data_IF_787867938425
#
_entry.id   IF_787867938425
#
_cell.length_a   1.000
_cell.length_b   1.000
_cell.length_c   1.000
_cell.angle_alpha   90.00
_cell.angle_beta   90.00
_cell.angle_gamma   90.00
#
_symmetry.space_group_name_H-M   'P 1'
#
loop_
_entity.id
_entity.type
_entity.pdbx_description
1 polymer ?
#
# COMPACT_ATOMS: atom_id res chain seq x y z
N UNK A 1 -14.25 -6.42 13.31
CA UNK A 1 -12.87 -7.78 13.70
C UNK A 1 -13.20 -8.36 15.22
N UNK A 2 -14.02 -8.07 16.16
CA UNK A 2 -14.19 -8.91 17.07
C UNK A 2 -14.68 -10.10 16.85
N UNK A 3 -14.65 -10.72 15.85
CA UNK A 3 -15.35 -12.16 15.71
C UNK A 3 -14.46 -12.88 14.96
N UNK A 4 -13.79 -12.55 14.72
CA UNK A 4 -12.49 -13.39 13.71
C UNK A 4 -11.82 -15.25 14.71
N UNK A 5 -12.15 -15.02 15.69
CA UNK A 5 -11.98 -16.39 16.53
C UNK A 5 -9.85 -16.26 16.79
N UNK A 6 -9.65 -17.46 16.75
CA UNK A 6 -7.95 -17.75 17.16
C UNK A 6 -7.33 -17.43 15.83
N UNK A 7 -7.45 -16.86 15.26
CA UNK A 7 -6.92 -16.56 13.86
C UNK A 7 -5.11 -15.46 13.88
N UNK A 8 -4.41 -16.06 13.47
CA UNK A 8 -2.80 -15.24 14.32
C UNK A 8 -2.79 -13.84 12.72
N UNK A 9 -3.92 -13.75 11.63
CA UNK A 9 -3.65 -12.86 10.60
C UNK A 9 -4.96 -12.52 10.40
N UNK A 10 -4.98 -11.31 10.19
CA UNK A 10 -6.38 -11.19 9.13
C UNK A 10 -5.84 -9.75 8.47
N UNK A 11 -6.03 -10.42 6.90
CA UNK A 11 -5.81 -9.59 5.93
C UNK A 11 -7.20 -8.91 5.30
N UNK A 12 -6.82 -6.95 5.22
CA UNK A 12 -8.15 -6.34 5.55
C UNK A 12 -7.90 -5.89 3.95
N UNK A 13 -8.52 -6.00 3.21
CA UNK A 13 -8.81 -5.23 1.96
C UNK A 13 -8.77 -3.90 1.99
N UNK A 14 -7.77 -3.05 1.47
CA UNK A 14 -8.02 -2.04 1.33
C UNK A 14 -9.11 -1.33 0.41
N UNK A 15 -9.43 0.00 0.27
CA UNK A 15 -10.50 0.80 -0.46
C UNK A 15 -10.01 1.91 -0.87
N UNK A 16 -9.84 2.62 -2.25
CA UNK A 16 -9.53 3.31 -2.63
C UNK A 16 -8.01 3.86 -1.99
N UNK A 17 -7.74 5.44 -2.10
CA UNK A 17 -7.00 5.76 -1.29
C UNK A 17 -6.97 7.06 -0.52
N UNK A 18 -5.96 7.46 -0.52
CA UNK A 18 -6.44 8.71 0.78
C UNK A 18 -5.98 9.90 -0.02
N UNK A 19 -5.32 10.19 -1.16
CA UNK A 19 -5.04 11.16 -2.21
C UNK A 19 -6.34 11.32 -3.05
N UNK A 20 -7.71 10.07 -2.89
CA UNK A 20 -8.31 10.14 -4.54
C UNK A 20 -9.32 11.14 -3.78
N UNK A 21 -9.37 11.94 -4.32
CA UNK A 21 -10.65 13.11 -4.34
C UNK A 21 -12.44 12.56 -4.13
N UNK A 22 -12.58 11.58 -4.48
CA UNK A 22 -14.15 10.66 -4.13
C UNK A 22 -13.88 9.85 -3.12
N UNK A 23 -12.54 9.15 -3.06
CA UNK A 23 -12.93 7.74 -1.73
C UNK A 23 -12.01 7.82 -1.02
N UNK A 24 -11.32 9.28 -0.52
CA UNK A 24 -10.52 9.28 0.54
C UNK A 24 -11.06 9.07 1.91
N UNK A 25 -12.15 9.26 1.97
CA UNK A 25 -12.45 9.22 3.64
C UNK A 25 -13.57 7.78 3.60
N UNK A 26 -13.33 6.56 2.58
CA UNK A 26 -13.31 5.13 2.86
C UNK A 26 -12.40 4.71 2.97
N UNK A 27 -10.94 5.22 2.56
CA UNK A 27 -9.81 4.65 3.11
C UNK A 27 -9.45 5.18 4.42
N UNK A 28 -10.10 6.11 5.14
CA UNK A 28 -9.87 6.51 6.08
C UNK A 28 -10.75 5.52 7.35
N UNK A 29 -12.08 5.60 6.93
CA UNK A 29 -12.66 5.00 7.93
C UNK A 29 -12.15 3.20 7.92
N UNK A 30 -11.96 2.47 6.70
CA UNK A 30 -10.97 1.27 6.89
C UNK A 30 -9.48 1.58 7.91
N UNK A 31 -8.89 2.35 7.65
CA UNK A 31 -7.49 2.55 8.27
C UNK A 31 -7.93 2.53 9.97
N UNK A 32 -8.67 3.61 10.48
CA UNK A 32 -8.84 3.68 11.88
C UNK A 32 -10.43 2.20 12.21
N UNK A 33 -10.73 1.40 11.35
CA UNK A 33 -11.70 0.97 11.65
C UNK A 33 -11.29 -0.69 12.05
N UNK A 34 -9.98 -0.72 11.20
CA UNK A 34 -9.58 -2.12 11.36
C UNK A 34 -8.08 -1.89 12.29
N UNK A 35 -7.79 -0.70 12.62
CA UNK A 35 -6.73 -0.72 13.41
C UNK A 35 -5.58 -1.32 13.63
N UNK A 36 -4.94 -1.43 12.13
CA UNK A 36 -3.85 -3.03 11.35
C UNK A 36 -2.65 -2.26 12.58
N UNK A 37 -2.05 -3.53 12.97
CA UNK A 37 -0.69 -3.28 12.98
C UNK A 37 0.59 -3.16 11.86
N UNK A 38 -0.10 -3.34 10.65
CA UNK A 38 1.20 -2.73 9.66
C UNK A 38 0.31 -2.78 8.50
N UNK A 39 1.12 -1.97 7.58
CA UNK A 39 0.26 -1.49 6.67
C UNK A 39 1.30 -2.32 5.19
N UNK A 40 1.04 -2.63 4.23
CA UNK A 40 1.26 -2.83 2.70
C UNK A 40 0.82 -2.03 1.57
N UNK A 41 1.80 -1.05 1.02
CA UNK A 41 1.68 0.22 0.49
C UNK A 41 1.20 -0.48 -1.27
N UNK A 42 0.10 -0.37 -1.83
CA UNK A 42 -0.33 -1.00 -3.24
C UNK A 42 0.71 0.19 -4.52
N UNK A 43 0.57 -0.15 -5.55
CA UNK A 43 1.55 1.14 -6.36
C UNK A 43 1.45 0.40 -8.14
N UNK A 44 1.05 1.15 -8.83
CA UNK A 44 1.14 1.17 -9.94
C UNK A 44 1.86 1.93 -10.88
N UNK A 45 3.13 1.57 -11.77
CA UNK A 45 4.21 2.61 -11.77
C UNK A 45 3.92 3.08 -13.30
N UNK A 46 4.45 4.38 -13.33
CA UNK A 46 3.98 5.27 -14.60
C UNK A 46 2.91 6.25 -14.10
N UNK A 47 2.50 5.86 -13.06
CA UNK A 47 1.19 6.93 -12.81
C UNK A 47 1.51 7.99 -11.62
N UNK A 48 1.04 9.11 -12.47
CA UNK A 48 1.67 10.13 -11.95
C UNK A 48 0.02 11.22 -11.51
N UNK A 49 -1.15 10.78 -11.47
CA UNK A 49 -2.46 11.65 -11.41
C UNK A 49 -3.48 9.87 -10.92
N UNK A 50 -4.39 10.63 -10.36
CA UNK A 50 -5.76 9.85 -10.21
C UNK A 50 -6.01 9.39 -11.19
N UNK A 51 -6.33 8.50 -11.65
CA UNK A 51 -7.55 7.61 -13.01
C UNK A 51 -8.67 8.53 -12.90
N UNK A 52 -9.27 9.07 -13.82
CA UNK A 52 -10.63 9.68 -14.22
C UNK A 52 -10.35 11.01 -13.21
N UNK A 53 -9.26 11.49 -12.60
CA UNK A 53 -8.94 12.64 -11.73
C UNK A 53 -7.96 13.23 -12.17
N UNK A 54 -7.58 13.37 -13.41
CA UNK A 54 -5.82 14.14 -13.74
C UNK A 54 -5.69 15.20 -13.20
N UNK A 55 -6.61 16.09 -12.64
CA UNK A 55 -6.03 17.19 -11.84
C UNK A 55 -5.51 16.86 -11.10
N UNK A 56 -5.63 15.89 -10.20
CA UNK A 56 -4.79 15.47 -9.03
C UNK A 56 -3.97 14.79 -9.18
N UNK A 57 -2.98 14.90 -8.91
CA UNK A 57 -1.16 14.63 -8.78
C UNK A 57 -1.67 13.73 -7.61
N UNK A 58 -0.57 12.19 -7.84
CA UNK A 58 -0.04 11.44 -6.78
C UNK A 58 0.68 11.73 -6.28
N UNK A 59 1.17 11.71 -5.01
CA UNK A 59 2.27 12.23 -4.15
C UNK A 59 2.76 11.22 -4.22
N UNK A 60 4.93 11.62 -4.19
CA UNK A 60 5.41 10.57 -4.36
C UNK A 60 5.34 9.28 -3.27
N UNK A 61 5.51 8.16 -3.64
CA UNK A 61 5.61 6.52 -2.68
C UNK A 61 6.21 7.35 -1.44
N UNK A 62 6.80 7.86 -0.75
CA UNK A 62 7.68 8.10 0.00
C UNK A 62 6.84 8.71 1.01
N UNK A 63 6.30 10.22 0.53
CA UNK A 63 5.38 11.04 1.26
C UNK A 63 4.39 10.49 1.53
N UNK A 64 3.17 8.77 0.71
CA UNK A 64 2.41 8.21 0.69
C UNK A 64 2.13 7.93 1.43
N UNK A 65 3.27 7.24 1.73
CA UNK A 65 3.39 6.10 3.44
C UNK A 65 3.75 7.12 4.38
N UNK A 66 4.01 7.98 4.72
CA UNK A 66 4.33 9.00 5.72
C UNK A 66 3.10 9.30 5.72
N UNK A 67 2.32 10.11 5.18
CA UNK A 67 0.24 10.32 4.82
C UNK A 67 0.08 9.43 5.90
N UNK A 68 -0.11 7.81 5.39
CA UNK A 68 -0.98 6.56 6.02
C UNK A 68 -0.36 6.54 7.51
N UNK A 69 1.01 6.23 7.73
CA UNK A 69 1.39 6.58 8.88
C UNK A 69 0.97 7.48 9.87
N UNK A 70 1.31 9.06 9.53
CA UNK A 70 0.75 9.75 10.32
C UNK A 70 -0.93 9.69 10.28
N UNK A 71 -1.77 9.42 9.49
CA UNK A 71 -2.91 8.86 9.50
C UNK A 71 -3.83 7.76 10.44
N UNK A 72 -3.08 7.15 10.91
CA UNK A 72 -3.07 5.78 11.61
C UNK A 72 -2.49 5.93 13.15
N UNK A 73 -1.45 6.92 13.25
CA UNK A 73 -0.82 7.32 14.59
C UNK A 73 -1.62 7.25 15.53
N UNK A 74 -2.62 8.68 15.47
CA UNK A 74 -3.35 8.91 16.49
C UNK A 74 -4.78 7.74 17.07
N UNK A 75 -4.68 6.60 15.75
CA UNK A 75 -5.65 5.43 16.42
C UNK A 75 -5.33 3.95 16.93
N UNK A 76 -4.27 3.94 15.70
CA UNK A 76 -3.69 2.71 15.77
C UNK A 76 -2.14 3.01 15.18
N UNK A 77 -0.90 2.68 15.65
CA UNK A 77 0.33 3.02 14.94
C UNK A 77 0.46 1.90 14.49
N UNK A 78 0.68 2.32 13.24
CA UNK A 78 0.74 1.07 11.62
C UNK A 78 2.33 1.84 10.74
N UNK A 79 2.97 1.22 10.69
CA UNK A 79 4.15 1.30 10.16
C UNK A 79 3.94 0.49 8.49
N UNK A 80 4.26 1.42 7.64
CA UNK A 80 4.55 0.77 6.05
C UNK A 80 5.89 -0.34 5.65
N UNK A 81 5.06 -1.85 6.02
CA UNK A 81 6.06 -2.53 6.24
C UNK A 81 7.04 -3.11 4.85
N UNK A 82 5.95 -3.41 3.57
CA UNK A 82 5.86 -3.58 2.38
C UNK A 82 5.61 -3.11 1.58
N UNK A 83 5.76 -3.23 0.17
CA UNK A 83 5.27 -2.86 -1.35
C UNK A 83 4.62 -3.58 -1.79
N UNK A 84 3.11 -3.37 -2.68
CA UNK A 84 2.59 -4.25 -3.37
C UNK A 84 2.53 -3.77 -4.97
N UNK A 85 3.45 -4.12 -5.81
CA UNK A 85 3.69 -3.47 -7.16
C UNK A 85 2.77 -4.59 -7.93
N UNK A 86 1.71 -3.70 -8.61
CA UNK A 86 1.08 -3.63 -10.43
C UNK A 86 2.04 -3.42 -11.54
N UNK A 87 2.95 -4.82 -11.85
CA UNK A 87 3.27 -4.37 -13.19
C UNK A 87 3.23 -5.13 -14.47
N UNK A 88 2.17 -5.23 -14.31
CA UNK A 88 1.45 -5.89 -15.60
C UNK A 88 1.35 -5.55 -16.62
N UNK A 89 1.82 -4.09 -16.73
CA UNK A 89 1.93 -3.16 -17.81
C UNK A 89 3.54 -3.28 -18.73
N UNK A 90 4.50 -3.27 -17.89
CA UNK A 90 5.95 -3.51 -17.91
C UNK A 90 6.63 -5.25 -18.47
N UNK A 91 7.64 -5.19 -19.31
CA UNK A 91 8.44 -5.54 -19.54
C UNK A 91 9.14 -6.56 -18.43
N UNK A 92 9.71 -7.74 -18.63
CA UNK A 92 10.57 -8.00 -17.10
C UNK A 92 11.49 -7.40 -16.75
N UNK A 93 12.32 -6.78 -17.37
CA UNK A 93 13.41 -6.04 -17.16
C UNK A 93 12.71 -4.60 -16.49
N UNK A 94 11.64 -4.08 -16.99
CA UNK A 94 11.49 -2.85 -16.25
C UNK A 94 10.73 -3.18 -14.96
N UNK A 95 9.88 -4.18 -14.91
CA UNK A 95 8.99 -4.44 -13.79
C UNK A 95 10.01 -4.79 -12.77
N UNK A 96 11.23 -5.13 -13.03
CA UNK A 96 12.63 -5.94 -12.19
C UNK A 96 12.74 -4.53 -11.30
N UNK A 97 12.79 -3.53 -12.75
CA UNK A 97 13.79 -2.45 -12.04
C UNK A 97 12.57 -1.09 -10.96
N UNK A 98 11.36 -0.66 -11.26
CA UNK A 98 10.47 -0.22 -11.29
C UNK A 98 10.50 -0.84 -9.56
N UNK A 99 10.49 -2.13 -9.71
CA UNK A 99 10.33 -3.14 -8.12
C UNK A 99 11.27 -2.43 -6.96
N UNK A 100 12.70 -2.02 -7.39
CA UNK A 100 13.98 -2.04 -6.54
C UNK A 100 13.58 -0.65 -6.32
N UNK A 101 13.22 0.60 -7.40
CA UNK A 101 13.33 1.87 -6.79
C UNK A 101 11.89 1.82 -6.24
N UNK A 102 10.70 1.46 -6.12
CA UNK A 102 9.80 1.81 -5.22
C UNK A 102 10.32 1.11 -3.83
N UNK A 103 10.72 0.22 -3.82
CA UNK A 103 11.39 -0.20 -2.54
C UNK A 103 12.39 0.62 -1.78
N UNK A 104 12.93 1.37 -2.22
CA UNK A 104 13.82 1.95 -1.92
C UNK A 104 13.49 3.46 -1.57
N UNK A 105 12.29 3.76 -2.11
CA UNK A 105 11.78 4.98 -1.51
C UNK A 105 10.24 5.07 -0.98
N UNK A 106 9.81 4.19 -0.42
CA UNK A 106 9.05 3.59 0.46
C UNK A 106 10.08 3.01 1.71
N UNK A 107 11.53 2.15 1.60
CA UNK A 107 12.24 2.08 2.55
C UNK A 107 11.88 0.86 2.91
N UNK A 108 11.27 -0.12 2.33
CA UNK A 108 10.38 -1.59 2.81
C UNK A 108 10.58 -2.27 1.71
N UNK A 109 10.90 -3.84 1.89
CA UNK A 109 10.41 -4.50 0.39
C UNK A 109 9.46 -4.36 -0.44
N UNK A 110 9.29 -4.77 -1.41
CA UNK A 110 8.58 -4.41 -2.33
C UNK A 110 8.44 -5.72 -3.50
N UNK A 111 7.20 -6.42 -4.11
CA UNK A 111 7.20 -7.14 -4.87
C UNK A 111 6.20 -6.89 -5.57
N UNK A 112 6.29 -7.81 -7.15
CA UNK A 112 4.57 -7.80 -7.49
C UNK A 112 4.48 -9.14 -7.30
N UNK A 113 3.20 -9.35 -6.25
CA UNK A 113 2.91 -10.76 -5.71
C UNK A 113 2.01 -11.16 -6.83
N UNK A 114 1.66 -10.91 -7.99
CA UNK A 114 1.12 -11.43 -9.14
C UNK A 114 2.06 -11.94 -9.78
N UNK A 115 3.25 -11.85 -9.87
CA UNK A 115 4.07 -11.78 -11.13
C UNK A 115 5.10 -13.04 -10.21
N UNK A 116 5.46 -12.72 -8.73
CA UNK A 116 6.67 -13.23 -8.66
C UNK A 116 6.51 -14.04 -6.93
N UNK A 117 4.69 -13.64 -6.97
CA UNK A 117 4.62 -14.44 -5.41
C UNK A 117 4.70 -13.29 -4.03
N UNK A 118 3.95 -13.76 -3.25
CA UNK A 118 3.73 -12.39 -2.38
C UNK A 118 5.05 -12.94 -0.97
N UNK A 119 5.95 -13.90 -0.85
CA UNK A 119 6.49 -14.60 0.11
C UNK A 119 7.39 -13.15 1.15
N UNK A 120 7.70 -12.28 0.39
CA UNK A 120 8.60 -10.93 0.81
C UNK A 120 7.47 -9.54 1.81
N UNK A 121 6.74 -10.35 1.57
CA UNK A 121 5.29 -9.09 1.50
C UNK A 121 4.94 -9.61 3.26
N UNK A 122 4.69 -11.42 2.64
CA UNK A 122 4.03 -12.22 4.13
C UNK A 122 5.32 -12.36 5.02
N UNK A 123 6.60 -12.18 4.91
CA UNK A 123 7.87 -12.06 5.89
C UNK A 123 7.85 -10.76 6.41
N UNK A 124 7.62 -9.60 5.65
CA UNK A 124 7.99 -8.69 6.77
C UNK A 124 6.08 -8.60 7.05
N UNK A 125 5.49 -8.97 7.13
CA UNK A 125 4.01 -8.84 8.22
C UNK A 125 4.08 -9.85 9.26
N UNK A 126 4.59 -10.89 9.00
CA UNK A 126 5.11 -11.80 10.30
C UNK A 126 6.33 -11.81 11.33
#
# INVERSE_FOLDING_TARGET
VEDVGDRELLIVEGQGALGHPAYSGVTTAILHGAQPDALVLCHLPDHDAVRHYESFGLPDPREYARLYEQLAAPVSPAPVVAGAMNTSDLGPEAARAAIEDYAREIDAPATDPVRHGADEILDAVL
#
